data_IF_810544060725
#
_entry.id   IF_810544060725
#
_cell.length_a   1.000
_cell.length_b   1.000
_cell.length_c   1.000
_cell.angle_alpha   90.00
_cell.angle_beta   90.00
_cell.angle_gamma   90.00
#
_symmetry.space_group_name_H-M   'P 1'
#
loop_
_entity.id
_entity.type
_entity.pdbx_description
1 polymer ?
#
# COMPACT_ATOMS: atom_id res chain seq x y z
N UNK A 1 20.10 35.48 -3.47
CA UNK A 1 18.71 35.46 -3.98
C UNK A 1 18.33 33.55 -4.02
N UNK A 2 18.49 33.12 -3.12
CA UNK A 2 18.30 31.58 -3.35
C UNK A 2 16.76 30.89 -3.74
N UNK A 3 17.17 29.83 -4.61
CA UNK A 3 15.58 28.65 -4.71
C UNK A 3 14.37 29.20 -5.12
N UNK A 4 13.89 29.85 -6.57
CA UNK A 4 12.84 30.02 -6.96
C UNK A 4 12.72 28.73 -7.65
N UNK A 5 13.71 28.11 -7.48
CA UNK A 5 13.61 27.12 -9.13
C UNK A 5 12.90 25.41 -8.43
N UNK A 6 12.67 25.19 -7.36
CA UNK A 6 12.39 23.96 -6.67
C UNK A 6 10.98 24.02 -7.28
N UNK A 7 10.26 24.82 -7.09
CA UNK A 7 8.48 24.96 -6.96
C UNK A 7 8.26 24.63 -8.19
N UNK A 8 9.06 25.20 -9.48
CA UNK A 8 8.31 25.10 -10.47
C UNK A 8 8.70 23.83 -11.56
N UNK A 9 9.59 23.09 -11.23
CA UNK A 9 9.83 21.60 -11.61
C UNK A 9 8.85 20.59 -10.80
N UNK A 10 8.58 21.13 -9.76
CA UNK A 10 7.12 20.12 -8.88
C UNK A 10 5.82 20.44 -9.65
N UNK A 11 5.33 21.75 -10.07
CA UNK A 11 4.43 22.25 -10.94
C UNK A 11 4.08 21.68 -12.24
N UNK A 12 5.70 21.86 -13.12
CA UNK A 12 5.84 20.87 -13.92
C UNK A 12 5.81 19.54 -14.39
N UNK A 13 5.94 18.85 -13.20
CA UNK A 13 5.91 17.43 -12.97
C UNK A 13 4.44 17.07 -12.49
N UNK A 14 3.06 17.74 -12.02
CA UNK A 14 2.47 17.45 -11.82
C UNK A 14 0.98 18.07 -13.28
N UNK A 15 1.83 18.67 -13.97
CA UNK A 15 1.30 19.35 -15.24
C UNK A 15 1.79 17.99 -16.49
N UNK A 16 2.48 17.42 -16.27
CA UNK A 16 2.72 16.37 -17.13
C UNK A 16 2.62 14.67 -17.23
N UNK A 17 1.67 14.67 -16.39
CA UNK A 17 0.69 13.12 -16.18
C UNK A 17 -0.34 13.09 -16.97
N UNK A 18 -0.11 12.16 -17.97
CA UNK A 18 -1.73 11.92 -18.70
C UNK A 18 -2.39 11.66 -17.60
N UNK A 19 -3.64 12.50 -17.93
CA UNK A 19 -5.16 12.52 -17.00
C UNK A 19 -5.66 11.13 -17.06
N UNK A 20 -4.72 9.94 -18.15
CA UNK A 20 -5.28 8.56 -18.43
C UNK A 20 -4.36 7.51 -17.20
N UNK A 21 -3.37 8.13 -16.77
CA UNK A 21 -2.54 7.52 -15.78
C UNK A 21 -3.21 7.99 -14.20
N UNK A 22 -3.17 9.42 -14.13
CA UNK A 22 -3.80 9.92 -12.75
C UNK A 22 -4.97 9.17 -12.76
N UNK A 23 -6.00 9.01 -13.24
CA UNK A 23 -7.29 8.09 -13.09
C UNK A 23 -6.90 6.60 -13.16
N UNK A 24 -5.95 6.09 -13.49
CA UNK A 24 -5.14 4.76 -12.99
C UNK A 24 -4.48 4.65 -11.70
N UNK A 25 -4.48 5.65 -10.99
CA UNK A 25 -3.20 5.64 -9.88
C UNK A 25 -4.50 5.64 -8.91
N UNK A 26 -5.75 6.48 -9.23
CA UNK A 26 -6.76 6.82 -8.39
C UNK A 26 -7.46 5.57 -8.10
N UNK A 27 -7.51 5.06 -9.05
CA UNK A 27 -8.55 3.50 -9.34
C UNK A 27 -8.16 2.23 -8.27
N UNK A 28 -6.17 2.14 -8.54
CA UNK A 28 -5.64 1.72 -8.04
C UNK A 28 -5.30 2.04 -6.49
N UNK A 29 -5.14 3.14 -6.22
CA UNK A 29 -5.39 3.84 -4.85
C UNK A 29 -6.89 3.31 -4.08
N UNK A 30 -7.57 3.18 -4.58
CA UNK A 30 -9.08 3.07 -4.32
C UNK A 30 -8.94 1.76 -3.79
N UNK A 31 -9.16 1.12 -4.65
CA UNK A 31 -9.02 -0.42 -4.60
C UNK A 31 -8.06 -0.94 -3.97
N UNK A 32 -7.02 -0.37 -2.89
CA UNK A 32 -6.11 -0.84 -2.17
C UNK A 32 -6.46 -0.29 -1.06
N UNK A 33 -7.12 1.16 -0.78
CA UNK A 33 -7.47 1.37 0.52
C UNK A 33 -9.05 0.57 0.71
N UNK A 34 -9.75 0.20 -0.15
CA UNK A 34 -11.00 -1.17 -0.19
C UNK A 34 -10.21 -2.09 0.72
N UNK A 35 -9.55 -2.59 -0.23
CA UNK A 35 -8.57 -3.69 0.54
C UNK A 35 -8.13 -3.48 2.08
N UNK A 36 -7.26 -2.37 2.19
CA UNK A 36 -6.62 -2.42 3.45
C UNK A 36 -7.83 -2.21 4.46
N UNK A 37 -8.28 -1.13 4.50
CA UNK A 37 -9.62 -1.18 5.36
C UNK A 37 -10.96 -2.03 5.75
N UNK A 38 -11.40 -2.40 4.82
CA UNK A 38 -12.50 -3.16 4.61
C UNK A 38 -12.30 -5.05 4.45
N UNK A 39 -11.02 -4.83 4.41
CA UNK A 39 -10.75 -6.54 3.78
C UNK A 39 -11.47 -7.30 2.86
N UNK A 40 -11.99 -6.29 1.45
CA UNK A 40 -12.42 -6.52 0.64
C UNK A 40 -11.88 -5.99 -0.89
N UNK A 41 -11.99 -7.78 -1.88
CA UNK A 41 -11.49 -6.79 -3.09
C UNK A 41 -10.02 -8.01 -2.45
N UNK A 42 -9.56 -8.61 -2.16
CA UNK A 42 -8.06 -9.43 -1.90
C UNK A 42 -7.92 -10.22 -1.13
N UNK A 43 -7.12 -10.51 -0.59
CA UNK A 43 -6.26 -11.60 0.47
C UNK A 43 -5.69 -10.50 1.35
N UNK A 44 -6.06 -10.48 2.89
CA UNK A 44 -4.73 -10.12 4.02
C UNK A 44 -4.23 -11.33 4.66
N UNK A 45 -3.11 -11.45 4.59
CA UNK A 45 -2.49 -12.51 5.09
C UNK A 45 -1.12 -11.92 6.03
N UNK A 46 -1.05 -12.79 7.08
CA UNK A 46 0.39 -12.54 7.88
C UNK A 46 1.18 -13.23 8.10
N UNK A 47 2.48 -12.81 7.73
CA UNK A 47 3.96 -13.61 7.36
C UNK A 47 4.59 -13.51 8.26
N UNK A 48 5.79 -14.44 7.95
CA UNK A 48 6.93 -14.10 8.94
C UNK A 48 7.32 -14.24 10.23
N UNK A 49 7.63 -13.47 11.11
CA UNK A 49 7.46 -14.10 12.68
C UNK A 49 6.16 -13.65 13.30
N UNK A 50 5.61 -12.45 12.70
CA UNK A 50 4.52 -12.36 13.47
C UNK A 50 3.62 -13.15 12.95
N UNK A 51 3.43 -14.39 11.75
CA UNK A 51 2.44 -15.44 11.58
C UNK A 51 3.04 -16.67 12.46
N UNK A 52 4.19 -16.46 13.23
CA UNK A 52 4.53 -17.66 13.93
C UNK A 52 4.20 -17.48 15.68
N UNK A 53 3.92 -16.08 15.92
CA UNK A 53 2.97 -15.49 16.94
C UNK A 53 1.92 -16.65 17.63
N UNK A 54 1.62 -17.08 18.82
CA UNK A 54 0.64 -18.21 19.54
C UNK A 54 -0.47 -16.70 20.11
N UNK A 55 -0.17 -15.48 19.83
CA UNK A 55 -0.97 -14.46 20.47
C UNK A 55 -1.50 -13.86 19.16
N UNK A 56 -2.95 -14.46 18.79
CA UNK A 56 -3.75 -14.00 18.43
C UNK A 56 -4.56 -12.98 18.41
N UNK A 57 -4.07 -11.91 19.80
CA UNK A 57 -5.01 -10.45 19.92
C UNK A 57 -3.72 -9.89 19.99
N UNK A 58 -2.56 -9.88 19.86
CA UNK A 58 -1.36 -9.58 19.16
C UNK A 58 -1.76 -8.94 17.79
N UNK A 59 -1.76 -10.41 17.40
CA UNK A 59 -1.91 -10.04 15.40
C UNK A 59 -3.18 -9.03 15.30
N UNK A 60 -4.55 -9.66 15.76
CA UNK A 60 -5.50 -8.56 15.70
C UNK A 60 -4.89 -7.19 15.67
N UNK A 61 -4.48 -6.75 16.74
CA UNK A 61 -4.05 -5.50 17.12
C UNK A 61 -3.54 -4.81 16.21
N UNK A 62 -2.39 -5.57 15.55
CA UNK A 62 -1.12 -5.15 14.64
C UNK A 62 -2.07 -5.12 12.77
N UNK A 63 -2.82 -6.25 12.98
CA UNK A 63 -4.09 -5.71 11.70
C UNK A 63 -4.96 -4.76 11.72
N UNK A 64 -5.23 -4.20 13.02
CA UNK A 64 -6.53 -3.44 13.08
C UNK A 64 -5.73 -1.95 13.03
N UNK A 65 -4.13 -1.80 13.14
CA UNK A 65 -3.40 -0.37 13.43
C UNK A 65 -3.10 -0.03 11.76
N UNK A 66 -3.08 -1.45 10.91
CA UNK A 66 -3.03 -1.35 9.55
C UNK A 66 -4.20 -0.63 8.76
N UNK A 67 -5.40 -1.21 9.39
CA UNK A 67 -6.64 -0.83 8.71
C UNK A 67 -6.84 0.63 9.43
N UNK A 68 -6.64 1.16 10.53
CA UNK A 68 -6.68 2.45 10.94
C UNK A 68 -5.92 3.22 10.49
N UNK A 69 -4.67 3.14 10.11
CA UNK A 69 -3.32 4.00 9.50
C UNK A 69 -3.77 5.08 8.19
N UNK A 70 -4.08 6.02 8.68
CA UNK A 70 -4.35 7.34 7.75
C UNK A 70 -2.93 7.44 6.86
N UNK A 71 -2.39 7.37 5.32
CA UNK A 71 -1.90 7.63 4.52
C UNK A 71 -1.95 8.79 4.03
N UNK A 72 -0.85 9.78 4.04
CA UNK A 72 -1.03 10.75 3.43
C UNK A 72 -0.17 10.59 1.86
N UNK A 73 -1.02 11.07 1.03
CA UNK A 73 -0.92 11.02 -0.43
C UNK A 73 0.66 11.24 -0.59
N UNK A 74 1.74 11.31 -1.60
CA UNK A 74 2.52 12.13 -2.05
C UNK A 74 3.78 12.24 -1.33
N UNK A 75 3.52 11.45 -0.15
CA UNK A 75 5.00 11.68 0.94
C UNK A 75 5.46 10.50 0.57
N UNK A 76 7.01 11.02 1.34
CA UNK A 76 8.43 9.94 0.50
C UNK A 76 8.41 8.72 0.63
N UNK A 77 7.12 7.69 1.21
CA UNK A 77 7.07 6.62 1.78
C UNK A 77 5.61 6.27 0.87
N UNK A 78 5.40 6.60 0.04
CA UNK A 78 4.45 6.52 -1.26
C UNK A 78 4.37 7.14 -2.63
N UNK A 79 5.68 7.29 -3.02
CA UNK A 79 6.29 7.85 -4.69
C UNK A 79 4.99 7.65 -5.37
N UNK A 80 4.67 6.04 -5.48
CA UNK A 80 3.22 6.13 -6.61
C UNK A 80 1.86 6.76 -6.57
N UNK A 81 1.70 7.36 -4.60
CA UNK A 81 0.76 7.87 -4.70
C UNK A 81 -0.83 6.65 -4.68
N UNK A 82 -0.42 5.18 -4.67
CA UNK A 82 -1.41 3.93 -4.01
C UNK A 82 -1.75 3.89 -3.72
N UNK A 83 -0.94 4.03 -1.81
CA UNK A 83 -1.31 3.25 -1.03
C UNK A 83 -0.81 1.95 -0.43
N UNK A 84 -0.08 1.23 -1.66
CA UNK A 84 0.36 -0.10 -1.42
C UNK A 84 1.50 -0.36 -0.67
N UNK A 85 2.18 0.30 0.30
CA UNK A 85 3.31 0.11 1.36
C UNK A 85 2.85 1.34 2.57
N UNK A 86 3.46 0.63 3.56
CA UNK A 86 3.40 1.37 4.88
C UNK A 86 4.13 0.32 6.04
N UNK A 87 4.21 1.52 7.14
CA UNK A 87 4.67 1.15 8.32
C UNK A 87 3.69 1.72 9.72
N UNK A 88 3.68 0.47 10.57
CA UNK A 88 3.38 0.96 11.71
C UNK A 88 4.02 0.72 12.76
N UNK A 89 3.44 1.29 14.19
CA UNK A 89 4.30 0.99 15.29
C UNK A 89 3.16 0.37 16.17
N UNK A 90 3.25 -0.83 16.72
CA UNK A 90 2.09 -1.34 17.79
C UNK A 90 3.07 -2.18 18.71
N UNK A 91 3.20 -1.42 19.95
CA UNK A 91 3.88 -1.59 21.26
C UNK A 91 5.38 -1.40 21.17
N UNK A 92 5.72 -0.35 20.65
CA UNK A 92 6.69 0.13 20.03
C UNK A 92 8.00 -0.91 19.04
N UNK A 93 7.20 -2.03 18.64
CA UNK A 93 7.79 -2.36 17.74
C UNK A 93 7.04 -2.06 16.29
N UNK A 94 8.11 -2.00 15.26
CA UNK A 94 7.72 -1.68 13.96
C UNK A 94 7.36 -2.76 13.05
N UNK A 95 6.23 -2.88 12.19
CA UNK A 95 5.71 -3.78 11.40
C UNK A 95 5.44 -2.85 9.92
N UNK A 96 5.66 -3.23 8.74
CA UNK A 96 5.68 -3.24 7.56
C UNK A 96 4.07 -3.77 7.13
N UNK A 97 3.34 -3.45 6.01
CA UNK A 97 2.97 -3.54 4.84
C UNK A 97 3.02 -3.80 3.72
N UNK A 98 2.71 -4.58 2.84
CA UNK A 98 2.81 -4.16 1.39
C UNK A 98 1.59 -4.48 0.67
N UNK A 99 0.81 -4.18 -0.36
CA UNK A 99 0.04 -4.80 -1.45
C UNK A 99 0.44 -5.43 -2.38
N UNK A 100 0.85 -6.66 -2.93
CA UNK A 100 0.48 -7.08 -4.15
C UNK A 100 0.16 -7.29 -5.20
N UNK A 101 -0.07 -7.41 -6.35
CA UNK A 101 -1.02 -6.84 -7.73
C UNK A 101 -0.01 -8.33 -8.07
N UNK A 102 -1.37 -9.71 -8.52
CA UNK A 102 -1.41 -10.41 -8.47
C UNK A 102 -2.34 -10.86 -10.18
N UNK A 103 -1.85 -12.00 -11.40
CA UNK A 103 -2.83 -12.37 -11.91
C UNK A 103 -3.88 -12.97 -10.60
N UNK A 104 -4.99 -13.66 -11.57
CA UNK A 104 -5.81 -14.30 -11.02
C UNK A 104 -6.05 -15.74 -10.38
N UNK A 105 -4.41 -16.39 -11.01
CA UNK A 105 -3.72 -17.38 -10.53
C UNK A 105 -2.77 -17.38 -9.29
N UNK A 106 -2.36 -16.04 -9.28
CA UNK A 106 -1.57 -15.75 -8.24
C UNK A 106 0.03 -16.25 -8.26
N UNK A 107 0.20 -16.56 -9.84
CA UNK A 107 1.65 -17.03 -10.25
C UNK A 107 2.57 -15.54 -10.69
N UNK A 108 1.72 -15.01 -11.15
CA UNK A 108 2.87 -13.39 -11.75
C UNK A 108 2.29 -12.24 -11.26
N UNK A 109 3.12 -11.04 -11.42
CA UNK A 109 2.30 -10.11 -11.26
C UNK A 109 1.71 -9.42 -12.60
N UNK A 110 0.23 -9.35 -12.21
CA UNK A 110 -0.42 -8.58 -13.01
C UNK A 110 -0.41 -7.10 -13.77
N UNK A 111 -0.32 -7.25 -14.75
CA UNK A 111 -0.43 -6.21 -15.89
C UNK A 111 -1.26 -4.60 -15.95
N UNK A 112 -2.43 -5.04 -15.33
CA UNK A 112 -3.77 -3.99 -15.06
C UNK A 112 -3.83 -3.85 -13.39
N UNK A 113 -3.15 -3.34 -12.65
CA UNK A 113 -3.50 -3.69 -11.62
C UNK A 113 -4.89 -2.65 -10.85
N UNK A 114 -5.02 -1.41 -12.23
CA UNK A 114 -6.51 -0.86 -12.12
C UNK A 114 -7.72 -1.69 -12.07
N UNK A 115 -7.51 -2.80 -13.05
CA UNK A 115 -8.60 -3.73 -13.27
C UNK A 115 -8.68 -5.09 -12.36
N UNK A 116 -9.50 -4.45 -10.98
CA UNK A 116 -10.15 -5.92 -10.27
C UNK A 116 -10.45 -6.77 -10.82
N UNK A 117 -11.25 -7.00 -12.26
CA UNK A 117 -11.74 -8.64 -12.89
C UNK A 117 -10.18 -8.80 -12.79
N UNK A 118 -8.99 -8.69 -13.07
CA UNK A 118 -8.06 -9.49 -13.74
C UNK A 118 -7.29 -9.76 -12.91
N UNK A 119 -6.82 -8.88 -11.99
CA UNK A 119 -5.84 -8.39 -10.95
C UNK A 119 -6.47 -8.84 -9.28
N UNK A 120 -5.72 -10.20 -8.83
CA UNK A 120 -5.77 -10.32 -7.61
C UNK A 120 -4.92 -9.46 -6.19
N UNK A 121 -5.32 -8.96 -5.13
CA UNK A 121 -4.12 -8.07 -4.59
C UNK A 121 -3.92 -9.04 -3.26
N UNK A 122 -3.19 -9.03 -2.72
CA UNK A 122 -2.39 -9.43 -1.85
C UNK A 122 -2.00 -8.70 -0.64
N UNK A 123 -2.73 -8.24 0.48
CA UNK A 123 -2.22 -6.78 1.43
C UNK A 123 -1.27 -8.36 2.47
N UNK A 124 -0.19 -8.38 2.43
CA UNK A 124 1.34 -8.61 3.52
C UNK A 124 1.29 -8.19 4.93
N UNK A 125 1.01 -8.61 6.07
CA UNK A 125 1.62 -7.41 7.12
C UNK A 125 2.55 -8.55 7.56
N UNK A 126 3.88 -7.89 8.18
CA UNK A 126 4.96 -8.55 8.73
C UNK A 126 5.90 -7.78 9.68
N UNK A 127 6.82 -7.96 10.44
CA UNK A 127 7.58 -7.22 11.26
C UNK A 127 8.50 -6.64 10.40
N UNK A 128 9.11 -5.34 10.51
CA UNK A 128 10.07 -4.66 9.70
C UNK A 128 11.42 -5.59 9.72
N UNK A 129 11.70 -6.09 10.51
CA UNK A 129 12.76 -7.15 10.53
C UNK A 129 12.99 -8.67 9.86
N UNK A 130 11.34 -8.33 8.99
CA UNK A 130 11.27 -9.64 8.71
C UNK A 130 11.41 -8.98 6.93
N UNK A 131 11.71 -8.05 6.49
CA UNK A 131 11.52 -7.39 5.30
C UNK A 131 12.98 -7.21 4.81
#
# INVERSE_FOLDING_TARGET
MHNCFSWYYWKLAIMTLDPSEIKKTASIRALNDVLRTQGIGGQVIVVGGLAQMEDDGFRQKVVTAVRKQKIVTGDKDDPYSEHDFGQVVVDGQKFLWKIDYYDLDYKYASEAPENAKITQRVLSIMFASDY
#
